data_IF_899761340429
#
_entry.id   IF_899761340429
#
_cell.length_a   1.000
_cell.length_b   1.000
_cell.length_c   1.000
_cell.angle_alpha   90.00
_cell.angle_beta   90.00
_cell.angle_gamma   90.00
#
_symmetry.space_group_name_H-M   'P 1'
#
loop_
_entity.id
_entity.type
_entity.pdbx_description
1 polymer ?
#
# COMPACT_ATOMS: atom_id res chain seq x y z
N UNK A 1 -29.86 14.04 -26.95
CA UNK A 1 -29.68 12.71 -26.68
C UNK A 1 -30.10 12.34 -25.32
N UNK A 2 -30.55 11.15 -24.99
CA UNK A 2 -30.92 10.66 -23.31
C UNK A 2 -29.33 11.15 -22.45
N UNK A 3 -29.73 12.13 -21.31
CA UNK A 3 -28.67 12.35 -20.26
C UNK A 3 -28.35 11.17 -19.78
N UNK A 4 -27.16 11.09 -19.98
CA UNK A 4 -26.52 9.48 -18.76
C UNK A 4 -26.47 9.95 -17.84
N UNK A 5 -27.69 8.59 -16.76
CA UNK A 5 -27.56 8.86 -15.48
C UNK A 5 -26.38 8.74 -14.98
N UNK A 6 -26.30 10.05 -13.48
CA UNK A 6 -25.03 9.63 -13.11
C UNK A 6 -24.92 8.05 -12.65
N UNK A 7 -23.66 7.05 -12.32
CA UNK A 7 -23.64 6.12 -11.58
C UNK A 7 -22.49 5.87 -9.69
N UNK A 8 -24.05 6.16 -8.72
CA UNK A 8 -23.63 6.07 -7.30
C UNK A 8 -22.36 4.87 -6.84
N UNK A 9 -21.90 5.08 -6.49
CA UNK A 9 -21.07 4.37 -5.42
C UNK A 9 -21.31 4.64 -4.28
N UNK A 10 -22.10 3.09 -3.61
CA UNK A 10 -22.30 3.29 -2.55
C UNK A 10 -21.29 2.53 -1.33
N UNK A 11 -20.12 3.01 -0.37
CA UNK A 11 -19.23 2.14 0.28
C UNK A 11 -20.26 2.16 1.58
N UNK A 12 -20.70 0.61 1.82
CA UNK A 12 -21.20 0.32 3.32
C UNK A 12 -20.00 0.28 3.76
N UNK A 13 -19.13 0.85 4.88
CA UNK A 13 -18.26 0.15 5.89
C UNK A 13 -18.00 1.18 7.23
N UNK A 14 -18.05 0.69 8.24
CA UNK A 14 -17.95 1.63 9.59
C UNK A 14 -16.72 2.85 9.24
N UNK A 15 -16.04 2.52 8.02
CA UNK A 15 -14.96 4.04 8.19
C UNK A 15 -14.42 4.22 9.40
N UNK A 16 -13.95 3.53 10.07
CA UNK A 16 -13.59 3.80 11.71
C UNK A 16 -12.53 4.83 11.81
N UNK A 17 -11.42 4.51 11.07
CA UNK A 17 -10.28 5.27 11.21
C UNK A 17 -10.22 6.52 9.52
N UNK A 18 -10.08 7.98 10.02
CA UNK A 18 -10.57 9.49 8.69
C UNK A 18 -9.14 8.42 7.65
N UNK A 19 -8.20 7.92 8.05
CA UNK A 19 -6.89 7.28 7.05
C UNK A 19 -7.75 6.67 5.81
N UNK A 20 -8.72 5.76 6.55
CA UNK A 20 -9.64 4.64 5.81
C UNK A 20 -10.79 5.60 5.02
N UNK A 21 -11.24 6.91 5.04
CA UNK A 21 -11.83 7.43 4.22
C UNK A 21 -10.87 8.52 3.73
N UNK A 22 -9.79 8.74 4.15
CA UNK A 22 -9.16 9.11 3.05
C UNK A 22 -8.57 8.82 2.24
N UNK A 23 -8.68 7.00 2.13
CA UNK A 23 -7.97 6.49 0.71
C UNK A 23 -9.09 6.55 -0.19
N UNK A 24 -10.08 6.29 0.43
CA UNK A 24 -11.35 6.62 -0.53
C UNK A 24 -11.27 7.83 -1.23
N UNK A 25 -11.56 9.30 -0.87
CA UNK A 25 -11.00 10.50 -0.76
C UNK A 25 -10.16 10.55 -2.20
N UNK A 26 -8.84 9.92 -1.98
CA UNK A 26 -7.68 9.45 -2.78
C UNK A 26 -8.01 9.16 -4.22
N UNK A 27 -8.95 7.91 -4.07
CA UNK A 27 -9.24 7.25 -5.20
C UNK A 27 -10.32 8.16 -6.23
N UNK A 28 -11.28 9.04 -5.45
CA UNK A 28 -12.64 10.44 -5.92
C UNK A 28 -11.69 10.68 -6.83
N UNK A 29 -10.06 11.17 -5.89
CA UNK A 29 -9.68 12.28 -6.59
C UNK A 29 -8.78 11.91 -7.86
N UNK A 30 -8.31 10.62 -7.95
CA UNK A 30 -7.61 9.90 -8.78
C UNK A 30 -8.54 9.64 -10.48
N UNK A 31 -9.91 9.71 -9.95
CA UNK A 31 -10.66 9.16 -11.23
C UNK A 31 -11.58 11.01 -11.23
N UNK A 32 -11.49 11.99 -11.00
CA UNK A 32 -12.17 12.93 -11.16
C UNK A 32 -13.89 12.92 -10.69
N UNK A 33 -13.73 12.16 -9.44
CA UNK A 33 -15.07 11.80 -9.08
C UNK A 33 -15.34 12.66 -8.18
N UNK A 34 -16.87 13.14 -7.94
CA UNK A 34 -18.03 13.34 -6.87
C UNK A 34 -17.52 12.74 -5.49
N UNK A 35 -17.40 13.21 -4.80
CA UNK A 35 -17.22 12.81 -3.12
C UNK A 35 -17.69 13.30 -2.01
N UNK A 36 -18.61 12.25 -1.12
CA UNK A 36 -18.77 12.43 -0.45
C UNK A 36 -19.14 11.94 0.90
N UNK A 37 -19.21 12.27 2.50
CA UNK A 37 -19.47 11.57 3.38
C UNK A 37 -20.34 10.97 4.01
N UNK A 38 -21.36 10.61 4.35
CA UNK A 38 -22.72 10.26 5.20
C UNK A 38 -21.97 9.81 6.59
N UNK A 39 -21.94 9.93 7.43
CA UNK A 39 -21.59 9.99 9.26
C UNK A 39 -23.30 9.51 9.91
N UNK A 40 -23.72 7.97 9.83
CA UNK A 40 -24.40 7.93 10.56
C UNK A 40 -24.04 7.92 12.34
N UNK A 41 -24.28 9.04 13.25
CA UNK A 41 -24.29 9.00 14.54
C UNK A 41 -25.02 8.23 15.44
N UNK A 42 -24.96 7.32 16.15
CA UNK A 42 -25.85 6.74 16.59
C UNK A 42 -24.91 6.62 18.45
N UNK A 43 -26.25 7.00 19.24
CA UNK A 43 -25.81 6.74 20.78
C UNK A 43 -25.56 5.33 21.29
N UNK A 44 -24.11 5.26 22.15
CA UNK A 44 -23.57 3.67 22.32
C UNK A 44 -24.81 2.76 22.87
N UNK A 45 -25.58 2.98 23.38
CA UNK A 45 -26.58 2.66 24.26
C UNK A 45 -27.80 1.90 22.78
N UNK A 46 -28.68 2.97 22.23
CA UNK A 46 -28.57 2.18 21.23
C UNK A 46 -27.93 1.37 20.56
N UNK A 47 -26.56 1.68 20.41
CA UNK A 47 -25.97 0.75 19.53
C UNK A 47 -26.01 -0.81 20.15
N UNK A 48 -25.81 -1.03 21.25
CA UNK A 48 -26.02 -1.75 21.89
C UNK A 48 -26.69 -2.84 22.37
N UNK A 49 -27.94 -2.49 22.25
CA UNK A 49 -29.21 -2.62 22.15
C UNK A 49 -29.56 -3.35 20.95
N UNK A 50 -29.26 -2.20 19.89
CA UNK A 50 -29.23 -3.09 18.69
C UNK A 50 -28.33 -4.41 18.33
N UNK A 51 -27.25 -4.17 18.91
CA UNK A 51 -26.45 -5.48 18.70
C UNK A 51 -27.25 -6.78 19.73
N UNK A 52 -27.67 -6.51 20.60
CA UNK A 52 -28.22 -7.57 21.03
C UNK A 52 -29.13 -8.46 20.12
N UNK A 53 -29.94 -7.37 19.62
CA UNK A 53 -31.13 -7.99 18.74
C UNK A 53 -30.10 -8.47 17.42
N UNK A 54 -29.65 -8.74 17.05
CA UNK A 54 -28.46 -8.80 15.75
C UNK A 54 -28.89 -10.72 15.69
N UNK A 55 -28.49 -11.66 14.82
CA UNK A 55 -28.44 -12.40 14.70
C UNK A 55 -27.13 -13.21 14.64
N UNK A 56 -26.16 -12.41 14.44
CA UNK A 56 -24.42 -12.50 14.85
C UNK A 56 -23.82 -11.27 15.84
N UNK A 57 -24.41 -11.24 16.84
CA UNK A 57 -23.69 -10.18 17.75
C UNK A 57 -22.10 -10.10 18.14
N UNK A 58 -21.73 -8.99 18.10
CA UNK A 58 -20.43 -8.81 18.30
C UNK A 58 -20.03 -8.50 19.55
N UNK A 59 -19.01 -8.70 20.40
CA UNK A 59 -18.46 -8.09 21.96
C UNK A 59 -18.81 -7.24 22.63
N UNK A 60 -19.75 -6.62 23.19
CA UNK A 60 -19.99 -5.43 23.82
C UNK A 60 -18.97 -4.65 24.11
N UNK A 61 -18.04 -5.23 24.40
CA UNK A 61 -16.67 -4.40 24.66
C UNK A 61 -16.14 -3.85 23.48
N UNK A 62 -16.24 -4.65 22.17
CA UNK A 62 -15.56 -3.81 20.98
C UNK A 62 -16.52 -2.83 20.49
N UNK A 63 -17.83 -3.03 20.53
CA UNK A 63 -18.64 -1.73 20.11
C UNK A 63 -18.32 -0.68 21.01
N UNK A 64 -17.88 -0.85 22.57
CA UNK A 64 -17.45 0.34 23.33
C UNK A 64 -16.22 0.88 23.15
N UNK A 65 -15.58 -0.07 22.81
CA UNK A 65 -13.99 0.39 22.12
C UNK A 65 -14.09 1.06 20.82
N UNK A 66 -15.05 0.80 19.73
CA UNK A 66 -14.87 1.70 18.66
C UNK A 66 -15.66 2.90 19.32
N UNK A 67 -17.11 3.17 19.73
CA UNK A 67 -17.40 4.41 20.30
C UNK A 67 -16.41 5.51 20.71
N UNK A 68 -15.28 4.83 21.42
CA UNK A 68 -14.25 5.88 22.16
C UNK A 68 -12.93 6.33 21.20
N UNK A 69 -12.69 5.54 19.88
CA UNK A 69 -12.05 5.89 18.80
C UNK A 69 -12.21 5.81 17.47
N UNK A 70 -13.43 5.93 17.36
CA UNK A 70 -14.37 6.44 16.15
C UNK A 70 -14.03 7.98 15.86
N UNK A 71 -13.15 7.85 14.39
CA UNK A 71 -12.69 9.35 13.90
C UNK A 71 -13.80 10.40 13.70
N UNK A 72 -14.73 11.03 14.02
CA UNK A 72 -15.85 11.94 13.62
C UNK A 72 -14.96 12.61 12.63
N UNK A 73 -15.51 13.04 11.06
CA UNK A 73 -15.29 14.03 10.50
C UNK A 73 -15.40 15.50 10.63
N UNK A 74 -14.16 15.99 10.47
CA UNK A 74 -13.96 17.47 10.75
C UNK A 74 -13.65 18.27 10.06
N UNK A 75 -14.44 18.81 9.59
CA UNK A 75 -15.33 20.10 8.39
C UNK A 75 -14.02 20.82 8.56
N UNK A 76 -13.82 21.31 10.03
CA UNK A 76 -13.33 22.68 9.87
C UNK A 76 -11.32 22.17 9.95
N UNK A 77 -10.91 20.97 10.33
CA UNK A 77 -9.90 20.92 10.05
C UNK A 77 -9.01 20.26 8.89
N UNK A 78 -10.23 19.66 8.02
CA UNK A 78 -9.90 18.89 6.93
C UNK A 78 -10.97 19.21 5.37
N UNK A 79 -10.10 20.26 4.61
CA UNK A 79 -10.82 20.96 3.98
C UNK A 79 -11.47 19.47 2.83
N UNK A 80 -11.10 18.63 2.64
CA UNK A 80 -11.33 17.35 1.96
C UNK A 80 -13.13 16.75 2.47
N UNK A 81 -13.44 16.82 3.53
CA UNK A 81 -14.11 16.01 4.61
C UNK A 81 -15.36 17.49 4.76
N UNK A 82 -15.36 18.52 3.63
CA UNK A 82 -16.17 19.42 3.74
C UNK A 82 -18.06 18.86 3.10
N UNK A 83 -17.58 17.95 2.37
CA UNK A 83 -19.16 17.32 1.84
C UNK A 83 -18.88 16.10 3.21
N UNK A 84 -19.28 15.95 4.42
CA UNK A 84 -19.88 15.15 5.27
C UNK A 84 -20.99 16.16 5.84
N UNK A 85 -21.94 14.91 5.94
CA UNK A 85 -23.11 14.85 6.15
C UNK A 85 -23.32 13.90 7.83
N UNK A 86 -23.41 14.37 9.10
CA UNK A 86 -23.39 13.83 9.99
C UNK A 86 -24.71 13.44 10.51
N UNK A 87 -25.78 12.65 10.45
CA UNK A 87 -26.66 12.25 11.11
C UNK A 87 -27.45 11.63 12.08
N UNK A 88 -28.28 11.52 13.08
CA UNK A 88 -28.69 10.92 14.31
C UNK A 88 -29.56 9.42 13.69
N UNK A 89 -28.90 8.08 13.46
CA UNK A 89 -29.19 6.68 13.18
C UNK A 89 -30.71 6.75 14.39
N UNK A 90 -30.99 7.30 14.99
CA UNK A 90 -31.64 7.14 16.18
C UNK A 90 -33.52 7.44 15.56
N UNK A 91 -33.69 8.53 15.12
CA UNK A 91 -34.73 8.98 14.78
C UNK A 91 -34.48 9.53 12.94
N UNK A 92 -35.12 8.72 12.18
CA UNK A 92 -34.65 9.14 10.74
C UNK A 92 -36.04 10.00 10.46
N UNK A 93 -36.37 11.52 10.27
CA UNK A 93 -36.96 12.66 9.44
C UNK A 93 -37.40 12.33 8.04
N UNK A 94 -38.30 13.35 7.44
CA UNK A 94 -38.30 13.69 6.25
C UNK A 94 -37.38 14.89 5.47
N UNK A 95 -36.38 15.45 6.36
CA UNK A 95 -35.62 16.20 6.39
C UNK A 95 -33.99 15.91 6.01
N UNK A 96 -33.89 14.32 6.81
CA UNK A 96 -32.83 13.73 6.25
C UNK A 96 -32.46 13.69 4.91
N UNK A 97 -33.94 13.03 4.02
CA UNK A 97 -33.67 12.65 2.90
C UNK A 97 -33.55 13.95 1.86
N UNK A 98 -33.94 15.13 2.29
CA UNK A 98 -33.66 16.12 1.56
C UNK A 98 -32.06 16.67 1.69
N UNK A 99 -31.50 16.49 2.77
CA UNK A 99 -29.89 16.56 3.17
C UNK A 99 -29.17 15.98 2.64
N UNK A 100 -29.54 14.60 2.34
CA UNK A 100 -28.82 13.57 1.76
C UNK A 100 -28.82 13.77 -0.12
N UNK A 101 -29.84 14.21 -0.43
CA UNK A 101 -30.27 14.15 -1.31
C UNK A 101 -29.04 15.66 -2.10
N UNK A 102 -29.70 16.80 -1.48
CA UNK A 102 -28.92 17.61 -1.70
C UNK A 102 -27.08 17.65 -1.52
N UNK A 103 -26.71 16.62 -0.60
CA UNK A 103 -25.43 16.40 -0.45
C UNK A 103 -24.98 15.75 -1.97
N UNK A 104 -25.45 14.62 -2.43
CA UNK A 104 -25.14 13.72 -3.31
C UNK A 104 -25.13 14.90 -4.89
N UNK A 105 -26.51 15.36 -4.34
CA UNK A 105 -26.14 16.51 -5.85
C UNK A 105 -24.64 17.52 -5.80
N UNK A 106 -24.82 17.92 -5.19
CA UNK A 106 -22.86 18.95 -4.05
C UNK A 106 -21.94 18.42 -4.84
N UNK A 107 -22.11 16.88 -4.50
CA UNK A 107 -20.83 16.36 -5.16
C UNK A 107 -20.62 15.76 -6.02
N UNK A 108 -22.03 15.72 -6.86
CA UNK A 108 -22.13 15.44 -8.31
C UNK A 108 -21.42 16.36 -9.08
N UNK A 109 -21.73 17.82 -8.55
CA UNK A 109 -21.51 19.04 -9.54
C UNK A 109 -20.12 19.58 -9.07
N UNK A 110 -19.65 18.71 -7.86
CA UNK A 110 -17.79 19.36 -8.01
C UNK A 110 -17.41 18.04 -7.46
N UNK A 111 -16.73 17.59 -8.64
CA UNK A 111 -15.66 16.60 -8.73
C UNK A 111 -14.26 16.65 -8.07
N UNK A 112 -14.01 16.30 -7.32
CA UNK A 112 -12.34 16.03 -6.55
C UNK A 112 -11.53 15.87 -7.85
N UNK A 113 -10.55 17.00 -7.76
CA UNK A 113 -9.42 17.83 -8.72
C UNK A 113 -8.02 16.49 -8.27
N UNK A 114 -7.65 15.86 -9.52
CA UNK A 114 -6.29 15.25 -9.30
C UNK A 114 -5.32 15.89 -8.52
N UNK A 115 -4.10 15.67 -7.74
CA UNK A 115 -3.20 16.50 -7.52
C UNK A 115 -2.15 15.77 -8.57
N UNK A 116 -1.77 16.75 -9.56
CA UNK A 116 -0.78 16.50 -10.09
C UNK A 116 0.70 16.28 -9.40
N UNK A 117 0.71 17.50 -7.96
CA UNK A 117 2.14 17.19 -7.51
C UNK A 117 2.30 15.58 -6.68
N UNK A 118 1.13 15.19 -6.19
CA UNK A 118 1.74 14.31 -4.78
C UNK A 118 1.78 12.95 -5.85
N UNK A 119 1.11 12.96 -7.43
CA UNK A 119 2.04 11.59 -8.05
C UNK A 119 3.53 11.91 -8.49
N UNK A 120 3.98 13.02 -8.90
CA UNK A 120 5.29 13.12 -9.11
C UNK A 120 6.13 12.75 -8.30
N UNK A 121 5.57 13.81 -6.88
CA UNK A 121 6.49 13.18 -5.84
C UNK A 121 6.49 11.67 -4.99
N UNK A 122 5.25 11.47 -5.37
CA UNK A 122 5.10 9.86 -4.90
C UNK A 122 5.91 8.68 -5.58
N UNK A 123 6.11 8.94 -7.10
CA UNK A 123 6.93 8.39 -8.09
C UNK A 123 8.70 8.81 -7.69
N UNK A 124 8.88 9.87 -8.15
CA UNK A 124 10.55 10.65 -7.09
C UNK A 124 10.71 9.98 -6.29
N UNK A 125 10.11 9.86 -5.02
CA UNK A 125 10.02 9.39 -3.71
C UNK A 125 10.53 7.41 -3.81
N UNK A 126 9.33 7.12 -4.25
CA UNK A 126 9.75 5.20 -4.40
C UNK A 126 11.09 5.05 -5.77
N UNK A 127 10.86 6.05 -6.43
CA UNK A 127 12.38 6.11 -7.10
C UNK A 127 13.75 6.44 -6.74
N UNK A 128 13.78 7.01 -5.37
CA UNK A 128 14.97 7.29 -4.10
C UNK A 128 15.01 6.08 -3.40
N UNK A 129 13.89 5.81 -3.06
CA UNK A 129 14.11 4.21 -2.58
C UNK A 129 14.35 3.16 -3.12
N UNK A 130 13.82 2.88 -4.47
CA UNK A 130 14.44 1.78 -5.32
C UNK A 130 15.89 2.15 -5.67
N UNK A 131 16.74 3.46 -5.63
CA UNK A 131 17.77 3.76 -5.99
C UNK A 131 18.63 3.10 -4.69
N UNK A 132 18.25 3.58 -3.67
CA UNK A 132 18.83 2.96 -2.65
C UNK A 132 18.83 1.68 -2.14
N UNK A 133 17.90 0.80 -2.24
CA UNK A 133 17.46 -0.30 -2.30
C UNK A 133 18.70 -1.02 -3.38
N UNK A 134 18.70 -0.59 -4.60
CA UNK A 134 19.40 -1.26 -6.06
C UNK A 134 20.97 -1.15 -5.34
N UNK A 135 21.40 -0.04 -4.66
CA UNK A 135 22.46 0.34 -4.62
C UNK A 135 22.94 -0.37 -2.85
N UNK A 136 21.93 -0.82 -2.23
CA UNK A 136 22.75 -1.67 -1.08
C UNK A 136 22.37 -2.92 -1.52
N UNK A 137 21.91 -3.60 -2.34
CA UNK A 137 22.03 -4.48 -3.11
C UNK A 137 23.41 -5.01 -4.00
N UNK A 138 23.94 -3.69 -4.67
CA UNK A 138 24.84 -4.13 -5.08
C UNK A 138 25.90 -4.35 -4.32
N UNK A 139 26.31 -3.60 -3.32
CA UNK A 139 27.16 -3.20 -2.33
C UNK A 139 27.58 -4.54 -1.74
N UNK A 140 26.18 -5.63 -1.27
CA UNK A 140 25.83 -6.85 -0.77
C UNK A 140 26.37 -7.43 -2.03
N UNK A 141 26.11 -7.32 -3.19
CA UNK A 141 26.70 -8.71 -4.24
C UNK A 141 28.48 -8.60 -4.15
N UNK A 142 28.24 -7.50 -4.12
CA UNK A 142 30.23 -6.67 -4.17
C UNK A 142 30.82 -7.92 -3.13
N UNK A 143 30.48 -8.05 -2.25
CA UNK A 143 31.00 -8.38 -0.76
C UNK A 143 30.99 -9.93 -1.13
N UNK A 144 29.54 -10.59 -1.48
CA UNK A 144 29.20 -11.58 -1.76
C UNK A 144 30.34 -12.75 -3.06
N UNK A 145 30.65 -11.58 -4.27
CA UNK A 145 31.59 -12.18 -5.07
C UNK A 145 32.80 -11.74 -4.74
N UNK A 146 33.26 -10.78 -3.52
CA UNK A 146 35.05 -10.70 -3.43
C UNK A 146 35.05 -12.18 -2.35
N UNK A 147 34.06 -12.59 -1.38
CA UNK A 147 34.32 -13.84 -0.73
C UNK A 147 34.24 -14.85 -1.61
N UNK A 148 33.29 -14.96 -2.44
CA UNK A 148 33.28 -16.07 -3.63
C UNK A 148 34.63 -16.72 -4.68
N UNK A 149 35.35 -15.51 -4.83
CA UNK A 149 36.53 -15.23 -5.16
C UNK A 149 37.71 -15.55 -4.56
N UNK A 150 37.53 -15.23 -3.02
CA UNK A 150 38.79 -15.44 -1.91
C UNK A 150 38.86 -16.91 -1.80
N UNK A 151 37.48 -17.80 -1.65
CA UNK A 151 37.46 -18.93 -1.64
C UNK A 151 37.76 -19.96 -2.05
N UNK A 152 37.76 -19.81 -3.65
CA UNK A 152 37.43 -19.95 -5.12
C UNK A 152 39.73 -20.12 -4.68
N UNK A 153 40.34 -18.92 -4.52
CA UNK A 153 41.31 -18.85 -4.50
C UNK A 153 42.36 -20.08 -3.94
N UNK A 154 41.52 -19.86 -2.61
CA UNK A 154 42.12 -20.61 -1.12
C UNK A 154 41.97 -22.26 -1.58
N UNK A 155 41.15 -22.92 -2.48
CA UNK A 155 40.77 -23.95 -3.15
C UNK A 155 42.02 -24.39 -4.45
N UNK A 156 43.10 -23.29 -4.47
CA UNK A 156 43.80 -23.90 -5.76
C UNK A 156 43.13 -23.87 -7.28
N UNK A 157 42.41 -23.17 -7.85
CA UNK A 157 41.20 -22.98 -8.67
C UNK A 157 42.64 -21.75 -9.65
N UNK A 158 43.00 -22.85 -11.11
CA UNK A 158 43.66 -22.16 -12.64
C UNK A 158 43.31 -20.38 -12.22
N UNK A 159 44.14 -20.14 -12.82
CA UNK A 159 43.98 -18.66 -13.44
C UNK A 159 43.32 -18.27 -14.23
N UNK A 160 43.14 -19.51 -15.58
CA UNK A 160 42.15 -19.03 -16.30
C UNK A 160 40.80 -19.34 -15.64
N UNK A 161 40.71 -20.05 -14.95
CA UNK A 161 39.18 -20.72 -14.48
C UNK A 161 38.54 -19.50 -13.77
N UNK A 162 39.92 -18.58 -13.00
CA UNK A 162 38.96 -17.34 -12.03
C UNK A 162 38.97 -16.32 -12.70
N UNK A 163 39.47 -16.43 -13.74
CA UNK A 163 38.58 -15.20 -14.91
C UNK A 163 36.80 -15.62 -15.30
N UNK A 164 36.84 -16.80 -15.82
CA UNK A 164 35.72 -17.11 -16.13
C UNK A 164 34.78 -16.78 -14.84
N UNK A 165 35.11 -17.15 -13.94
CA UNK A 165 34.25 -17.25 -12.25
C UNK A 165 34.16 -15.78 -11.93
N UNK A 166 34.78 -15.05 -12.56
CA UNK A 166 34.59 -13.76 -12.42
C UNK A 166 33.54 -12.81 -13.26
N UNK A 167 33.44 -13.47 -13.93
CA UNK A 167 32.91 -13.05 -15.59
C UNK A 167 30.95 -13.90 -15.52
N UNK A 168 31.21 -14.88 -14.75
CA UNK A 168 29.74 -15.31 -14.75
C UNK A 168 29.07 -14.69 -13.29
N UNK A 169 30.09 -14.78 -12.15
CA UNK A 169 29.82 -13.55 -11.14
C UNK A 169 29.01 -12.57 -11.26
N UNK A 170 29.84 -11.81 -12.03
CA UNK A 170 29.32 -9.98 -12.44
C UNK A 170 28.01 -10.37 -13.32
N UNK A 171 27.84 -11.50 -14.35
CA UNK A 171 27.50 -11.83 -15.18
C UNK A 171 25.56 -11.98 -14.27
N UNK A 172 25.98 -12.93 -13.32
CA UNK A 172 24.56 -13.14 -12.14
C UNK A 172 24.43 -11.98 -11.46
N UNK A 173 25.37 -10.78 -10.92
CA UNK A 173 24.93 -9.85 -10.47
C UNK A 173 24.36 -8.98 -11.03
N UNK A 174 24.38 -8.64 -12.56
CA UNK A 174 23.89 -7.36 -13.42
C UNK A 174 21.92 -8.28 -13.53
N UNK A 175 22.22 -9.08 -14.02
CA UNK A 175 20.54 -9.74 -13.64
C UNK A 175 20.38 -9.59 -12.68
N UNK A 176 20.87 -9.62 -12.12
CA UNK A 176 19.71 -9.78 -10.10
C UNK A 176 19.40 -8.25 -9.97
N UNK A 177 19.65 -7.28 -10.33
CA UNK A 177 20.11 -5.67 -9.97
C UNK A 177 19.27 -5.48 -11.12
N UNK A 178 19.36 -5.97 -11.94
CA UNK A 178 18.04 -5.78 -13.12
C UNK A 178 16.58 -5.90 -12.54
N UNK A 179 16.33 -7.30 -12.33
CA UNK A 179 15.62 -7.93 -12.10
C UNK A 179 14.69 -6.96 -10.67
N UNK A 180 15.39 -6.40 -9.85
CA UNK A 180 15.35 -5.49 -9.27
C UNK A 180 15.02 -4.36 -9.13
N UNK A 181 15.65 -3.38 -10.15
CA UNK A 181 14.89 -2.20 -10.65
C UNK A 181 13.60 -2.55 -11.45
N UNK A 182 13.66 -3.47 -11.91
CA UNK A 182 12.22 -3.86 -13.00
C UNK A 182 11.16 -4.13 -11.39
N UNK A 183 11.44 -4.14 -9.99
CA UNK A 183 10.33 -4.70 -9.12
C UNK A 183 9.91 -6.17 -9.40
N UNK A 184 10.57 -6.94 -9.87
CA UNK A 184 10.23 -8.36 -10.21
C UNK A 184 10.53 -9.30 -9.19
N UNK A 185 11.10 -8.38 -7.93
CA UNK A 185 11.10 -9.32 -6.67
C UNK A 185 10.42 -10.60 -6.18
N UNK A 186 10.99 -11.18 -6.13
CA UNK A 186 10.54 -12.38 -5.45
C UNK A 186 9.01 -12.53 -4.08
N UNK A 187 8.23 -12.65 -4.22
CA UNK A 187 7.26 -12.02 -2.78
C UNK A 187 7.63 -13.07 -1.58
N UNK A 188 8.59 -13.19 -0.97
CA UNK A 188 8.46 -13.62 0.57
C UNK A 188 8.05 -12.94 1.80
N UNK A 189 7.14 -13.51 2.30
CA UNK A 189 6.17 -12.94 3.08
C UNK A 189 6.62 -11.87 4.41
N UNK A 190 8.03 -12.33 4.58
CA UNK A 190 8.65 -11.61 5.86
C UNK A 190 10.09 -11.10 5.94
N UNK A 191 10.81 -11.17 4.16
CA UNK A 191 12.12 -10.28 4.37
C UNK A 191 12.66 -9.06 3.65
N UNK A 192 13.17 -8.08 4.74
CA UNK A 192 13.41 -6.95 3.82
C UNK A 192 13.97 -7.55 2.44
N UNK A 193 13.40 -6.51 1.63
CA UNK A 193 13.49 -7.21 0.08
C UNK A 193 15.39 -6.87 -0.47
N UNK A 194 15.94 -6.13 0.05
CA UNK A 194 17.81 -6.01 -0.17
C UNK A 194 18.12 -7.21 0.84
N UNK A 195 18.08 -7.95 1.54
CA UNK A 195 18.44 -9.15 2.27
C UNK A 195 17.62 -10.07 1.43
N UNK A 196 16.74 -10.21 1.18
CA UNK A 196 15.87 -11.52 0.47
C UNK A 196 16.69 -11.62 -1.33
N UNK A 197 17.14 -10.65 -1.72
CA UNK A 197 18.04 -10.57 -3.10
C UNK A 197 19.51 -10.92 -2.30
N UNK A 198 20.25 -10.42 -1.95
CA UNK A 198 21.74 -10.90 -1.07
C UNK A 198 21.73 -12.18 -0.88
N UNK A 199 20.84 -12.66 -0.13
CA UNK A 199 20.28 -13.87 -0.11
C UNK A 199 20.53 -15.28 -0.96
N UNK A 200 19.77 -14.88 -2.16
CA UNK A 200 19.43 -16.02 -3.36
C UNK A 200 20.75 -15.59 -4.13
N UNK A 201 21.11 -14.62 -4.27
CA UNK A 201 22.47 -14.29 -5.32
C UNK A 201 23.55 -14.73 -4.24
N UNK A 202 23.96 -14.98 -2.97
CA UNK A 202 24.87 -15.88 -2.42
C UNK A 202 24.45 -17.53 -2.07
N UNK A 203 23.41 -18.03 -2.57
CA UNK A 203 22.90 -19.38 -2.66
C UNK A 203 23.27 -19.72 -4.32
N UNK A 204 22.88 -19.08 -5.22
CA UNK A 204 23.28 -18.74 -6.99
C UNK A 204 24.64 -18.78 -7.18
N UNK A 205 25.38 -17.75 -6.75
CA UNK A 205 27.02 -17.74 -6.31
C UNK A 205 27.71 -18.97 -5.88
N UNK A 206 27.23 -19.83 -4.88
CA UNK A 206 28.22 -21.13 -4.25
C UNK A 206 27.70 -21.72 -5.60
N UNK A 207 26.48 -22.09 -6.06
CA UNK A 207 26.24 -22.94 -7.07
C UNK A 207 27.16 -22.70 -7.93
N UNK A 208 27.67 -21.49 -8.65
CA UNK A 208 28.30 -21.07 -9.71
C UNK A 208 30.27 -21.59 -9.42
N UNK A 209 30.17 -21.14 -8.31
CA UNK A 209 31.80 -21.25 -7.57
C UNK A 209 31.72 -23.21 -6.96
N UNK A 210 31.20 -23.42 -6.78
CA UNK A 210 30.94 -24.92 -7.03
C UNK A 210 31.16 -26.06 -8.47
N UNK A 211 30.92 -25.06 -9.41
CA UNK A 211 30.98 -26.03 -10.96
C UNK A 211 32.39 -25.78 -11.23
N UNK A 212 33.27 -24.99 -10.58
CA UNK A 212 34.82 -24.77 -10.62
C UNK A 212 35.72 -25.64 -9.25
N UNK A 213 35.01 -26.16 -8.57
CA UNK A 213 35.70 -27.02 -7.34
C UNK A 213 35.65 -28.60 -8.08
N UNK A 214 34.58 -28.78 -8.61
CA UNK A 214 34.23 -30.56 -8.61
C UNK A 214 34.76 -30.74 -9.89
N UNK A 215 35.34 -29.95 -10.88
CA UNK A 215 35.84 -30.01 -12.58
C UNK A 215 36.81 -31.11 -11.86
#
# INVERSE_FOLDING_TARGET
>A
GAASRPLLFLLDDNFYYRSMRYEVYQLARKYSLGFCQLFLECPLECCLQRNRLRSDPVPEQTIQLMARKIEMPDLKKNAWEQHSLILNSSDCISEDEYQILNLLATALENPERPNEEDTEQKEAARAICAASAVHQADQGCRRVISQAMQDAKGKNILPSEMKSLAEELNKLKAEVLEDLRQGKTLKTQYSDPVTSVISSFQHEATNVVNKYILK
#
